data_IF_611103595426
#
_entry.id   IF_611103595426
#
_cell.length_a   1.000
_cell.length_b   1.000
_cell.length_c   1.000
_cell.angle_alpha   90.00
_cell.angle_beta   90.00
_cell.angle_gamma   90.00
#
_symmetry.space_group_name_H-M   'P 1'
#
loop_
_entity.id
_entity.type
_entity.pdbx_description
1 polymer ?
#
# COMPACT_ATOMS: atom_id res chain seq x y z
N UNK A 1 -16.30 0.06 -17.88
CA UNK A 1 -16.94 0.19 -16.48
C UNK A 1 -15.12 0.05 -16.14
N UNK A 2 -14.80 1.17 -15.12
CA UNK A 2 -13.53 0.79 -14.51
C UNK A 2 -12.86 -0.19 -14.00
N UNK A 3 -13.31 -0.93 -12.65
CA UNK A 3 -13.37 -1.77 -12.02
C UNK A 3 -12.99 -3.36 -13.09
N UNK A 4 -13.51 -3.35 -14.27
CA UNK A 4 -13.13 -5.05 -14.98
C UNK A 4 -11.89 -4.43 -15.64
N UNK A 5 -10.89 -3.29 -15.57
CA UNK A 5 -9.73 -3.02 -16.02
C UNK A 5 -8.86 -2.86 -14.88
N UNK A 6 -9.20 -2.68 -13.50
CA UNK A 6 -7.86 -2.44 -12.75
C UNK A 6 -8.74 -3.45 -11.53
N UNK A 7 -9.33 -4.06 -11.53
CA UNK A 7 -9.38 -5.68 -10.49
C UNK A 7 -8.41 -6.30 -10.50
N UNK A 8 -7.31 -6.79 -10.72
CA UNK A 8 -6.15 -7.52 -10.57
C UNK A 8 -5.15 -6.09 -9.76
N UNK A 9 -5.17 -5.06 -10.02
CA UNK A 9 -4.45 -4.25 -9.62
C UNK A 9 -5.23 -3.57 -8.03
N UNK A 10 -6.13 -3.51 -7.84
CA UNK A 10 -7.14 -3.80 -6.70
C UNK A 10 -6.91 -4.64 -5.59
N UNK A 11 -6.64 -5.59 -6.26
CA UNK A 11 -6.42 -7.13 -5.74
C UNK A 11 -5.38 -7.18 -4.39
N UNK A 12 -4.30 -6.75 -5.87
CA UNK A 12 -2.60 -6.81 -5.46
C UNK A 12 -2.65 -5.62 -4.44
N UNK A 13 -3.07 -4.12 -4.20
CA UNK A 13 -3.10 -3.15 -3.55
C UNK A 13 -3.63 -3.72 -2.16
N UNK A 14 -4.88 -4.35 -2.31
CA UNK A 14 -5.53 -5.06 -0.88
C UNK A 14 -4.67 -5.63 -0.31
N UNK A 15 -4.13 -6.97 -1.03
CA UNK A 15 -3.53 -8.04 -0.09
C UNK A 15 -2.19 -7.19 0.20
N UNK A 16 -1.55 -6.31 -0.25
CA UNK A 16 -0.22 -5.12 0.10
C UNK A 16 -1.07 -4.70 1.32
N UNK A 17 -1.95 -3.64 1.56
CA UNK A 17 -2.74 -3.51 2.45
C UNK A 17 -2.85 -4.79 3.59
N UNK A 18 -3.13 -5.64 3.45
CA UNK A 18 -3.78 -6.54 4.50
C UNK A 18 -2.37 -7.54 5.21
N UNK A 19 -1.66 -7.42 4.26
CA UNK A 19 -0.52 -7.96 4.49
C UNK A 19 0.76 -6.84 5.39
N UNK A 20 0.58 -5.44 5.15
CA UNK A 20 1.02 -3.94 5.87
C UNK A 20 0.02 -4.15 7.40
N UNK A 21 -1.49 -4.30 7.56
CA UNK A 21 -1.92 -4.29 8.73
C UNK A 21 -1.45 -5.66 9.60
N UNK A 22 -1.26 -6.47 9.30
CA UNK A 22 -0.52 -7.56 9.95
C UNK A 22 0.82 -7.45 10.65
N UNK A 23 1.59 -6.89 9.41
CA UNK A 23 2.90 -6.33 9.93
C UNK A 23 2.65 -5.69 11.01
N UNK A 24 2.05 -4.55 11.10
CA UNK A 24 2.14 -3.58 12.10
C UNK A 24 1.50 -4.08 13.84
N UNK A 25 0.12 -5.13 13.24
CA UNK A 25 -0.75 -5.76 14.37
C UNK A 25 0.45 -6.45 15.32
N UNK A 26 1.08 -7.93 14.34
CA UNK A 26 2.13 -8.67 14.85
C UNK A 26 3.21 -8.26 15.49
N UNK A 27 3.80 -7.01 14.93
CA UNK A 27 4.75 -5.60 15.29
C UNK A 27 4.10 -5.66 16.95
N UNK A 28 3.22 -4.81 17.45
CA UNK A 28 2.49 -4.60 18.44
C UNK A 28 2.42 -5.86 19.63
N UNK A 29 2.14 -7.16 18.74
CA UNK A 29 2.04 -8.07 19.90
C UNK A 29 3.43 -8.76 20.01
N UNK A 30 4.16 -8.28 19.35
CA UNK A 30 5.85 -8.47 19.79
C UNK A 30 6.12 -8.12 20.77
N UNK A 31 6.34 -6.59 20.39
CA UNK A 31 6.34 -5.64 21.90
C UNK A 31 5.59 -5.56 22.86
N UNK A 32 4.95 -6.24 22.76
CA UNK A 32 3.72 -6.57 23.97
C UNK A 32 4.24 -7.50 25.09
N UNK A 33 5.07 -8.45 23.97
CA UNK A 33 6.00 -9.26 24.84
C UNK A 33 7.57 -9.42 25.01
N UNK A 34 7.69 -8.19 24.93
CA UNK A 34 9.10 -8.09 25.42
C UNK A 34 10.18 -7.90 23.72
N UNK A 35 9.76 -8.37 22.98
CA UNK A 35 10.51 -8.74 21.60
C UNK A 35 10.54 -7.71 20.62
N UNK A 36 11.27 -7.39 20.02
CA UNK A 36 11.27 -6.50 18.75
C UNK A 36 10.11 -6.72 17.45
N UNK A 37 9.59 -5.58 17.48
CA UNK A 37 8.75 -5.68 16.25
C UNK A 37 9.24 -6.06 14.76
N UNK A 38 8.82 -6.68 13.48
CA UNK A 38 9.85 -6.76 12.15
C UNK A 38 9.84 -5.24 11.61
N UNK A 39 9.27 -4.22 11.99
CA UNK A 39 9.75 -2.85 11.22
C UNK A 39 9.88 -1.80 12.81
N UNK A 40 10.75 -0.40 12.12
CA UNK A 40 10.48 0.39 13.28
C UNK A 40 9.45 1.09 13.12
N UNK A 41 8.10 0.63 12.90
CA UNK A 41 7.14 1.29 12.93
C UNK A 41 5.58 0.30 13.00
N UNK A 42 6.13 0.17 14.28
CA UNK A 42 4.42 -0.91 14.82
C UNK A 42 3.54 -0.07 15.30
N UNK A 43 2.15 0.25 14.48
CA UNK A 43 1.10 1.27 15.39
C UNK A 43 -0.04 1.01 14.52
N UNK A 44 -1.12 0.91 15.51
CA UNK A 44 -2.56 1.07 16.15
C UNK A 44 -2.97 1.56 14.47
N UNK A 45 -2.64 3.31 14.58
CA UNK A 45 -3.02 4.35 14.09
C UNK A 45 -2.70 3.65 12.44
N UNK A 46 -1.76 3.24 12.24
CA UNK A 46 -1.30 2.46 10.82
C UNK A 46 -1.91 2.00 10.63
N UNK A 47 -1.68 0.95 10.85
CA UNK A 47 -3.18 -0.41 10.69
C UNK A 47 -4.49 0.25 10.20
N UNK A 48 -5.42 0.84 11.50
CA UNK A 48 -6.50 1.17 11.24
C UNK A 48 -6.46 2.25 9.67
N UNK A 49 -5.54 3.28 9.40
CA UNK A 49 -5.65 3.93 7.77
C UNK A 49 -5.57 3.28 7.28
N UNK A 50 -4.73 2.07 6.69
CA UNK A 50 -4.58 0.97 6.13
C UNK A 50 -6.25 0.40 5.50
N UNK A 51 -6.75 0.02 6.55
CA UNK A 51 -7.70 -0.87 6.30
C UNK A 51 -8.83 0.67 5.92
N UNK A 52 -9.25 1.53 6.02
CA UNK A 52 -9.48 2.87 6.10
C UNK A 52 -9.28 3.17 4.21
N UNK A 53 -8.11 2.98 3.79
CA UNK A 53 -7.77 3.28 2.67
C UNK A 53 -8.25 1.71 1.81
N UNK A 54 -8.15 0.67 2.62
CA UNK A 54 -8.71 -0.47 1.77
C UNK A 54 -10.16 -0.05 1.10
N UNK A 55 -10.72 0.15 2.08
CA UNK A 55 -12.67 0.16 2.24
C UNK A 55 -12.34 1.50 1.00
N UNK A 56 -11.78 2.55 0.93
CA UNK A 56 -11.69 4.18 0.22
C UNK A 56 -11.15 3.57 -1.37
N UNK A 57 -10.58 2.70 -1.26
CA UNK A 57 -10.11 1.96 -2.75
C UNK A 57 -11.36 1.20 -3.51
N UNK A 58 -11.97 0.33 -2.77
CA UNK A 58 -12.84 -0.44 -2.87
C UNK A 58 -14.20 -0.12 -3.59
N UNK A 59 -14.35 1.45 -2.66
CA UNK A 59 -15.33 2.18 -3.14
C UNK A 59 -15.28 3.19 -3.97
N UNK A 60 -14.17 3.63 -4.05
CA UNK A 60 -13.78 4.55 -5.46
C UNK A 60 -13.68 3.55 -6.83
N UNK A 61 -13.15 2.49 -6.70
CA UNK A 61 -12.84 1.72 -8.34
C UNK A 61 -14.39 1.04 -8.21
N UNK A 62 -15.33 1.24 -7.46
CA UNK A 62 -16.85 1.01 -8.11
C UNK A 62 -17.30 2.01 -8.58
N UNK A 63 -17.06 2.94 -7.50
CA UNK A 63 -18.33 4.46 -7.83
C UNK A 63 -17.87 5.54 -8.20
N UNK A 64 -16.49 5.88 -7.70
CA UNK A 64 -15.92 7.46 -7.76
C UNK A 64 -14.42 7.12 -8.33
N UNK A 65 -14.26 7.47 -9.46
CA UNK A 65 -12.96 6.83 -9.82
C UNK A 65 -11.91 8.02 -8.97
N UNK A 66 -11.69 9.00 -9.23
CA UNK A 66 -10.76 9.73 -8.34
C UNK A 66 -10.55 9.84 -6.75
N UNK A 67 -11.54 9.19 -6.31
CA UNK A 67 -11.40 8.47 -4.90
C UNK A 67 -10.29 7.20 -4.99
N UNK A 68 -10.32 6.31 -6.10
CA UNK A 68 -9.73 5.12 -6.15
C UNK A 68 -8.17 5.62 -6.69
N UNK A 69 -7.83 6.41 -7.01
CA UNK A 69 -6.74 7.02 -7.80
C UNK A 69 -5.86 8.31 -6.56
N UNK A 70 -6.58 8.45 -5.91
CA UNK A 70 -6.20 8.94 -4.85
C UNK A 70 -5.64 8.20 -3.47
N UNK A 71 -6.95 7.16 -3.02
CA UNK A 71 -6.65 6.10 -2.41
C UNK A 71 -5.37 5.30 -2.97
N UNK A 72 -4.82 4.87 -3.85
CA UNK A 72 -3.94 4.24 -4.36
C UNK A 72 -2.13 5.03 -4.48
N UNK A 73 -2.73 6.15 -4.87
CA UNK A 73 -1.31 7.38 -4.80
C UNK A 73 -0.77 7.65 -2.96
N UNK A 74 -2.04 7.59 -2.14
CA UNK A 74 -1.32 7.91 -0.39
C UNK A 74 -0.49 6.07 -0.68
N UNK A 75 -1.30 4.78 -1.09
CA UNK A 75 -0.77 3.91 -0.63
C UNK A 75 0.56 3.93 -1.20
N UNK A 76 1.01 3.92 -2.28
CA UNK A 76 2.18 3.89 -3.04
C UNK A 76 3.26 4.58 -2.70
N UNK A 77 2.60 6.17 -1.81
CA UNK A 77 3.36 6.82 -1.18
C UNK A 77 3.75 6.34 -0.17
N UNK A 78 3.21 6.23 1.14
CA UNK A 78 3.39 5.23 2.30
C UNK A 78 4.20 3.78 1.55
N UNK A 79 4.21 3.31 0.89
CA UNK A 79 5.01 1.97 0.71
C UNK A 79 6.56 2.78 0.52
N UNK A 80 6.63 3.50 -0.52
CA UNK A 80 7.83 4.13 -1.18
C UNK A 80 8.26 4.98 0.11
N UNK A 81 7.69 5.66 1.12
CA UNK A 81 8.22 6.07 2.21
C UNK A 81 9.08 4.87 3.17
N UNK A 82 8.54 3.67 3.32
CA UNK A 82 8.66 2.75 4.11
C UNK A 82 9.78 2.01 3.39
N UNK A 83 9.92 1.70 1.77
CA UNK A 83 11.17 1.52 1.24
C UNK A 83 12.28 2.72 1.53
N UNK A 84 12.14 3.36 1.73
CA UNK A 84 13.27 4.58 1.67
C UNK A 84 13.89 4.81 3.23
N UNK A 85 12.84 4.36 3.99
CA UNK A 85 13.28 4.29 5.76
C UNK A 85 13.87 3.22 5.92
N UNK A 86 13.86 2.26 5.06
CA UNK A 86 14.40 0.91 5.09
C UNK A 86 16.02 1.28 4.20
N UNK A 87 16.45 1.92 3.60
CA UNK A 87 17.92 2.23 3.64
C UNK A 87 18.12 3.57 4.42
N UNK A 88 17.67 4.04 5.30
CA UNK A 88 18.21 5.57 5.19
C UNK A 88 18.18 5.12 6.90
N UNK A 89 17.32 4.38 7.32
CA UNK A 89 17.17 4.46 9.09
C UNK A 89 18.54 3.52 9.46
N UNK A 90 19.13 3.74 10.68
CA UNK A 90 19.94 2.11 11.23
C UNK A 90 19.31 1.13 11.33
N UNK A 91 20.22 0.36 10.74
CA UNK A 91 19.83 -1.02 10.55
C UNK A 91 19.60 -1.79 12.08
N UNK A 92 20.20 -1.31 13.17
CA UNK A 92 19.56 -1.89 14.39
C UNK A 92 18.49 -1.79 14.97
N UNK A 93 17.10 -1.03 13.78
CA UNK A 93 16.38 -0.66 14.25
C UNK A 93 15.34 -2.33 14.10
N UNK A 94 15.79 -3.04 12.98
CA UNK A 94 15.31 -4.61 13.02
C UNK A 94 15.60 -5.54 13.62
N UNK A 95 15.32 -6.95 13.48
CA UNK A 95 15.78 -7.56 14.24
C UNK A 95 16.89 -8.21 13.74
N UNK A 96 16.51 -8.02 12.56
CA UNK A 96 17.89 -9.01 11.70
C UNK A 96 17.66 -8.35 9.99
N UNK A 97 18.48 -8.25 9.19
CA UNK A 97 18.22 -7.91 7.83
C UNK A 97 17.50 -9.04 7.01
N UNK A 98 16.84 -9.94 7.44
CA UNK A 98 16.13 -10.32 6.33
C UNK A 98 14.68 -9.56 7.31
N UNK A 99 14.08 -9.18 7.91
CA UNK A 99 13.13 -8.41 8.71
C UNK A 99 13.10 -7.10 7.89
N UNK A 100 14.78 -6.25 7.76
CA UNK A 100 14.69 -5.35 6.80
C UNK A 100 14.51 -5.12 5.37
N UNK A 101 15.10 -6.37 4.52
CA UNK A 101 14.37 -7.02 3.70
C UNK A 101 12.95 -6.94 3.46
N UNK A 102 12.31 -7.62 3.44
CA UNK A 102 10.68 -8.69 4.11
C UNK A 102 10.48 -7.56 3.95
N UNK A 103 10.16 -6.67 4.86
CA UNK A 103 9.53 -5.10 4.64
C UNK A 103 9.80 -4.42 3.21
N UNK A 104 10.96 -3.97 3.02
CA UNK A 104 10.98 -3.62 1.85
C UNK A 104 10.30 -4.68 0.22
N UNK A 105 10.31 -5.97 0.66
CA UNK A 105 9.67 -6.32 -0.47
C UNK A 105 8.01 -6.65 -0.58
N UNK A 106 7.78 -6.28 0.58
CA UNK A 106 6.15 -5.75 1.02
C UNK A 106 5.55 -5.13 0.54
N UNK A 107 6.62 -4.18 0.89
CA UNK A 107 6.20 -2.33 0.13
C UNK A 107 6.36 -2.15 -1.51
N UNK A 108 7.30 -2.91 -2.00
CA UNK A 108 7.13 -3.14 -3.63
C UNK A 108 6.31 -3.67 -3.54
N UNK A 109 5.65 -4.68 -3.57
CA UNK A 109 3.96 -4.78 -3.88
C UNK A 109 3.07 -3.65 -3.77
N UNK A 110 3.11 -3.15 -2.87
CA UNK A 110 2.24 -1.74 -2.74
C UNK A 110 2.71 -0.89 -3.81
N UNK A 111 3.58 -0.52 -3.86
CA UNK A 111 4.40 0.61 -4.98
C UNK A 111 4.10 -0.12 -6.34
N UNK A 112 3.76 -1.57 -6.73
CA UNK A 112 3.61 -2.04 -7.49
C UNK A 112 2.09 -1.76 -7.96
N UNK A 113 1.18 -2.14 -7.43
CA UNK A 113 -0.48 -2.44 -7.52
C UNK A 113 -0.63 -0.94 -7.37
N UNK A 114 -0.10 0.20 -6.85
CA UNK A 114 -0.15 1.60 -7.02
C UNK A 114 -0.08 2.02 -8.10
N UNK A 115 1.32 1.74 -9.09
CA UNK A 115 1.82 2.31 -10.63
C UNK A 115 0.66 1.64 -11.29
N UNK A 116 0.61 -0.03 -11.29
CA UNK A 116 -0.66 -0.56 -12.37
C UNK A 116 -1.67 -0.04 -11.46
N UNK A 117 -2.84 0.24 -10.89
CA UNK A 117 -3.89 0.82 -10.53
C UNK A 117 -3.98 2.28 -11.32
N UNK A 118 -3.01 2.88 -10.86
CA UNK A 118 -3.07 4.31 -11.74
C UNK A 118 -2.88 4.26 -13.58
N UNK A 119 -1.96 3.53 -14.23
CA UNK A 119 -1.96 3.33 -14.85
C UNK A 119 -3.28 2.72 -15.72
N UNK A 120 -4.00 1.85 -15.23
CA UNK A 120 -4.92 1.00 -15.64
C UNK A 120 -6.60 2.03 -15.48
N UNK A 121 -6.22 2.95 -14.81
CA UNK A 121 -6.94 4.07 -14.97
C UNK A 121 -7.23 5.34 -15.72
N UNK A 122 -5.74 5.59 -16.13
CA UNK A 122 -5.43 6.53 -16.88
C UNK A 122 -5.64 5.88 -18.14
N UNK A 123 -5.68 4.63 -18.76
CA UNK A 123 -5.91 3.99 -19.67
C UNK A 123 -7.48 4.00 -19.90
N UNK A 124 -8.18 3.71 -19.14
CA UNK A 124 -9.54 3.94 -19.17
C UNK A 124 -10.22 5.28 -19.48
N UNK A 125 -9.65 6.16 -18.72
CA UNK A 125 -9.93 7.49 -18.83
C UNK A 125 -10.01 8.16 -20.53
N UNK A 126 -8.74 7.88 -21.05
CA UNK A 126 -8.49 8.15 -22.70
C UNK A 126 -9.76 7.12 -23.14
N UNK A 127 -9.75 6.24 -23.19
CA UNK A 127 -10.71 5.31 -23.93
C UNK A 127 -12.25 5.64 -23.50
N UNK A 128 -12.52 6.94 -22.69
CA UNK A 128 -13.79 6.69 -22.13
C UNK A 128 -14.20 8.65 -22.46
N UNK A 129 -13.08 9.15 -22.49
CA UNK A 129 -12.88 11.08 -23.13
C UNK A 129 -11.51 10.69 -23.68
N UNK A 130 -11.46 10.85 -25.11
CA UNK A 130 -10.33 11.10 -25.71
C UNK A 130 -9.83 12.53 -25.79
N UNK A 131 -10.51 13.11 -25.40
CA UNK A 131 -10.37 14.70 -25.55
C UNK A 131 -9.87 15.29 -24.35
N UNK A 132 -9.98 14.65 -23.21
CA UNK A 132 -9.71 15.02 -22.17
C UNK A 132 -7.54 14.88 -22.01
N UNK A 133 -7.05 14.48 -22.97
CA UNK A 133 -5.68 14.08 -23.35
C UNK A 133 -4.78 15.28 -23.93
N UNK A 134 -5.56 16.43 -24.83
CA UNK A 134 -5.35 17.78 -25.38
C UNK A 134 -5.37 18.65 -24.36
#
# INVERSE_FOLDING_TARGET
MLWTRIRRAVAIQLTHLGLSVVWNVAGLALIARGLRAPGPTASVEVAAFLLALGVAMVVGARRFAPLYVLASLLAGLGSSSAILQAFQLDSSLWPSTFWRYAGVLLNGLGVFGACWGVLGWWKWRQDTDPDASR
#
